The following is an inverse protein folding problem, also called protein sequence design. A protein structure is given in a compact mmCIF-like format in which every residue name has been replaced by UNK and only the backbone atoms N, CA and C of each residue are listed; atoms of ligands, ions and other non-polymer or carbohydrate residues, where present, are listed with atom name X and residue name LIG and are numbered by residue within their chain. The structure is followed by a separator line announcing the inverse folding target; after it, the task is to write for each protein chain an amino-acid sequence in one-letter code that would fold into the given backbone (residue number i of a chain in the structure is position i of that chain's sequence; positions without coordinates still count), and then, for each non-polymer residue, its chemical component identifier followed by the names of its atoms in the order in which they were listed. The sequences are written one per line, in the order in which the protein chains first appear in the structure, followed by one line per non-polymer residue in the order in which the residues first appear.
data_IF_101583886049
#
_entry.id   IF_101583886049
#
_cell.length_a   1.000
_cell.length_b   1.000
_cell.length_c   1.000
_cell.angle_alpha   90.00
_cell.angle_beta   90.00
_cell.angle_gamma   90.00
#
_symmetry.space_group_name_H-M   'P 1'
#
loop_
_entity.id
_entity.type
_entity.pdbx_description
1 polymer ?
#
# COMPACT_ATOMS: atom_id res chain seq x y z
N UNK A 1 33.22 -1.08 2.48
CA UNK A 1 31.70 -0.53 1.76
C UNK A 1 30.54 -1.16 2.53
N UNK A 2 30.09 -0.60 3.65
CA UNK A 2 29.29 -1.20 4.79
C UNK A 2 27.71 -0.89 4.04
N UNK A 3 26.71 -2.27 3.32
CA UNK A 3 25.68 -1.40 3.09
C UNK A 3 24.55 -1.47 4.77
N UNK A 4 24.10 -0.21 4.54
CA UNK A 4 23.32 0.46 5.40
C UNK A 4 22.10 -0.47 5.74
N UNK A 5 21.08 -1.13 6.43
CA UNK A 5 20.19 -1.63 5.74
C UNK A 5 18.93 -0.97 6.29
N UNK A 6 17.74 -1.20 5.46
CA UNK A 6 16.67 -0.80 5.44
C UNK A 6 16.43 0.21 7.11
N UNK A 7 16.22 -0.72 8.18
CA UNK A 7 15.80 -0.58 9.35
C UNK A 7 16.99 0.27 10.29
N UNK A 8 17.99 0.55 9.55
CA UNK A 8 19.35 1.56 10.32
C UNK A 8 19.51 2.36 9.85
N UNK A 9 18.09 3.28 9.22
CA UNK A 9 17.92 4.54 8.43
C UNK A 9 17.42 5.62 9.60
N UNK A 10 17.29 6.45 9.78
CA UNK A 10 16.49 7.49 10.78
C UNK A 10 15.50 7.79 9.98
N UNK A 11 14.67 7.73 10.69
CA UNK A 11 12.90 8.55 10.31
C UNK A 11 12.87 9.18 9.42
N UNK A 12 13.33 10.18 8.82
CA UNK A 12 13.26 11.17 7.60
C UNK A 12 14.19 10.68 6.51
N UNK A 13 15.46 9.45 6.54
CA UNK A 13 15.48 8.86 5.83
C UNK A 13 14.83 7.41 5.13
N UNK A 14 14.21 7.25 6.03
CA UNK A 14 12.86 6.57 5.72
C UNK A 14 11.70 6.71 5.41
N UNK A 15 11.39 7.85 5.44
CA UNK A 15 10.28 8.90 4.56
C UNK A 15 10.73 9.08 3.27
N UNK A 16 11.87 9.72 3.10
CA UNK A 16 12.53 10.39 1.96
C UNK A 16 12.53 9.13 0.72
N UNK A 17 13.17 8.00 1.61
CA UNK A 17 13.89 6.69 0.74
C UNK A 17 12.35 5.79 0.38
N UNK A 18 11.63 5.65 1.15
CA UNK A 18 10.09 5.52 0.88
C UNK A 18 9.22 6.07 0.11
N UNK A 19 9.53 7.33 -0.18
CA UNK A 19 9.02 8.29 -1.39
C UNK A 19 9.86 7.59 -2.84
N UNK A 20 10.93 7.71 -2.80
CA UNK A 20 12.07 6.95 -3.96
C UNK A 20 11.39 5.98 -4.50
N UNK A 21 10.91 5.02 -3.59
CA UNK A 21 10.62 3.54 -4.28
C UNK A 21 9.09 3.73 -4.68
N UNK A 22 8.37 4.94 -4.24
CA UNK A 22 7.14 5.25 -4.90
C UNK A 22 6.92 5.33 -6.49
N UNK A 23 8.38 6.55 -5.68
CA UNK A 23 8.33 7.59 -7.79
C UNK A 23 9.04 6.68 -8.82
N UNK A 24 9.81 5.62 -8.24
CA UNK A 24 10.78 4.43 -8.96
C UNK A 24 9.20 3.69 -9.35
N UNK A 25 8.59 3.27 -9.15
CA UNK A 25 7.57 2.35 -9.23
C UNK A 25 6.96 2.92 -10.20
N UNK A 26 5.75 4.12 -10.45
CA UNK A 26 5.19 4.50 -10.83
C UNK A 26 6.07 5.32 -12.12
N UNK A 27 7.24 5.29 -12.13
CA UNK A 27 8.11 5.59 -13.25
C UNK A 27 8.19 3.88 -14.39
N UNK A 28 8.08 3.38 -13.50
CA UNK A 28 8.62 2.07 -14.35
C UNK A 28 6.99 1.54 -14.75
N UNK A 29 6.14 1.42 -13.91
CA UNK A 29 4.70 0.92 -14.86
C UNK A 29 4.80 1.90 -15.85
N UNK A 30 4.80 3.03 -15.80
CA UNK A 30 4.57 3.38 -17.34
C UNK A 30 5.59 3.30 -18.75
N UNK A 31 6.77 2.56 -18.25
CA UNK A 31 7.92 2.44 -18.53
C UNK A 31 7.92 0.52 -19.41
N UNK A 32 7.28 0.15 -18.70
CA UNK A 32 6.81 -1.51 -18.75
C UNK A 32 8.07 -2.54 -18.85
N UNK A 33 8.83 -2.14 -17.41
CA UNK A 33 9.71 -2.27 -16.74
C UNK A 33 9.92 -3.19 -15.93
N UNK A 34 10.61 -4.35 -15.69
CA UNK A 34 10.42 -5.28 -14.56
C UNK A 34 10.53 -4.90 -13.70
N UNK A 35 9.50 -5.02 -12.91
CA UNK A 35 10.53 -4.61 -11.03
C UNK A 35 10.68 -5.56 -10.57
N UNK A 36 12.29 -5.58 -10.07
CA UNK A 36 13.10 -6.41 -9.35
C UNK A 36 12.73 -6.77 -7.89
N UNK A 37 12.76 -8.08 -7.99
CA UNK A 37 12.32 -8.71 -6.54
C UNK A 37 12.58 -7.93 -5.27
N UNK A 38 13.97 -7.39 -5.46
CA UNK A 38 14.19 -6.72 -4.20
C UNK A 38 13.25 -5.68 -3.62
N UNK A 39 12.44 -4.74 -4.42
CA UNK A 39 11.90 -3.46 -4.34
C UNK A 39 10.63 -4.02 -3.72
N UNK A 40 10.28 -5.66 -3.86
CA UNK A 40 8.97 -5.93 -3.00
C UNK A 40 9.08 -6.12 -1.95
N UNK A 41 10.76 -6.14 -1.58
CA UNK A 41 11.16 -7.18 -0.01
C UNK A 41 11.23 -5.79 0.64
N UNK A 42 11.99 -4.70 -0.30
CA UNK A 42 11.73 -3.40 0.63
C UNK A 42 10.12 -2.89 0.53
N UNK A 43 9.66 -2.48 -0.13
CA UNK A 43 7.75 -2.38 0.32
C UNK A 43 7.57 -3.04 1.38
N UNK A 44 7.84 -4.57 1.31
CA UNK A 44 7.57 -5.81 2.62
C UNK A 44 7.42 -4.89 3.61
N UNK A 45 9.21 -4.84 4.04
CA UNK A 45 9.69 -3.81 5.10
C UNK A 45 9.23 -2.36 5.26
N UNK A 46 8.97 -1.91 4.41
CA UNK A 46 8.06 -0.34 4.96
C UNK A 46 6.88 -0.44 5.05
N UNK A 47 6.25 -1.82 4.35
CA UNK A 47 4.45 -1.57 5.36
C UNK A 47 4.67 -2.24 7.06
N UNK A 48 5.78 -2.45 7.34
CA UNK A 48 5.86 -3.01 8.77
C UNK A 48 6.47 -1.52 9.66
N UNK A 49 6.88 -0.82 8.72
CA UNK A 49 7.28 0.91 9.42
C UNK A 49 6.64 1.29 10.59
N UNK A 50 7.52 1.41 11.68
CA UNK A 50 7.00 2.36 12.53
C UNK A 50 6.42 3.92 12.69
N UNK A 51 6.82 4.18 11.11
CA UNK A 51 5.95 5.92 10.63
C UNK A 51 4.89 5.09 9.91
N UNK A 52 3.67 6.35 9.97
CA UNK A 52 3.05 6.23 9.41
C UNK A 52 3.15 6.80 8.00
N UNK A 53 3.77 7.73 7.59
CA UNK A 53 3.85 8.31 6.22
C UNK A 53 4.81 7.08 5.51
N UNK A 54 5.57 6.23 5.98
CA UNK A 54 6.01 5.21 5.37
C UNK A 54 5.10 4.47 4.61
N UNK A 55 4.31 3.73 5.76
CA UNK A 55 3.56 2.56 5.58
C UNK A 55 1.93 3.35 4.59
N UNK A 56 1.97 4.83 4.49
CA UNK A 56 1.01 5.32 3.41
C UNK A 56 1.84 5.58 2.06
N UNK A 57 3.46 5.14 1.83
CA UNK A 57 3.80 5.12 0.60
C UNK A 57 4.03 4.30 0.35
N UNK A 58 4.30 2.53 0.97
CA UNK A 58 4.27 1.44 1.06
C UNK A 58 3.13 0.98 0.60
N UNK A 59 1.71 1.12 0.74
CA UNK A 59 0.34 0.51 0.62
C UNK A 59 0.37 1.28 -1.00
N UNK A 60 0.41 2.45 -1.04
CA UNK A 60 1.24 3.19 -2.78
C UNK A 60 1.82 2.08 -3.48
N UNK A 61 2.54 1.94 -3.05
CA UNK A 61 4.07 0.80 -3.69
C UNK A 61 3.25 -0.42 -4.14
N UNK A 62 2.12 -1.10 -3.06
CA UNK A 62 1.82 -2.76 -2.99
C UNK A 62 0.60 -2.40 -4.10
N UNK A 63 -0.26 -1.35 -3.88
CA UNK A 63 -1.39 -1.17 -5.12
C UNK A 63 -0.53 -1.28 -6.31
N UNK A 64 0.41 -0.66 -6.71
CA UNK A 64 1.23 -0.24 -7.86
C UNK A 64 1.80 -1.81 -8.50
N UNK A 65 2.32 -2.39 -7.71
CA UNK A 65 3.12 -3.88 -7.82
C UNK A 65 1.50 -4.65 -8.17
N UNK A 66 1.01 -4.95 -7.14
CA UNK A 66 -0.13 -5.72 -7.38
C UNK A 66 -1.09 -5.66 -8.61
N UNK A 67 -0.81 -4.44 -9.72
CA UNK A 67 -1.65 -4.01 -10.73
C UNK A 67 -0.97 -4.51 -11.46
N UNK A 68 0.35 -5.10 -11.65
CA UNK A 68 1.45 -5.09 -12.86
C UNK A 68 1.73 -6.51 -12.43
N UNK A 69 1.15 -7.38 -11.45
CA UNK A 69 1.42 -8.75 -10.88
C UNK A 69 0.54 -8.81 -10.01
N UNK A 70 -0.67 -9.35 -10.16
CA UNK A 70 -1.77 -9.98 -9.26
C UNK A 70 -1.68 -11.23 -8.80
N UNK A 71 -0.68 -11.52 -7.74
CA UNK A 71 -0.44 -12.49 -6.85
C UNK A 71 -0.97 -12.38 -5.90
N UNK A 72 -1.21 -14.13 -5.24
CA UNK A 72 -1.49 -14.44 -4.06
C UNK A 72 -0.68 -13.77 -2.72
N UNK A 73 0.47 -13.35 -3.15
CA UNK A 73 1.35 -12.90 -2.15
C UNK A 73 1.21 -11.29 -1.73
N UNK A 74 0.87 -10.92 -3.05
CA UNK A 74 0.56 -9.37 -3.01
C UNK A 74 -0.60 -9.19 -2.17
N UNK A 75 -1.55 -9.90 -2.84
CA UNK A 75 -3.22 -9.78 -2.17
C UNK A 75 -3.43 -10.29 -1.05
N UNK A 76 -2.11 -11.16 -0.24
CA UNK A 76 -2.24 -11.22 1.34
C UNK A 76 -1.56 -10.24 1.98
N UNK A 77 -0.23 -9.64 1.47
CA UNK A 77 -0.43 -8.46 2.20
C UNK A 77 -1.69 -6.90 1.72
N UNK A 78 -1.95 -6.88 0.70
CA UNK A 78 -3.45 -5.79 0.86
C UNK A 78 -4.64 -6.09 1.99
N UNK A 79 -4.94 -7.30 2.26
CA UNK A 79 -5.30 -7.95 2.99
C UNK A 79 -5.27 -7.66 4.55
N UNK A 80 -3.45 -8.03 4.88
CA UNK A 80 -2.93 -7.91 6.12
C UNK A 80 -3.45 -6.32 6.13
N UNK A 81 -3.10 -5.43 5.31
CA UNK A 81 -3.15 -3.80 5.70
C UNK A 81 -4.44 -3.58 6.15
N UNK A 82 -5.48 -4.07 5.68
CA UNK A 82 -6.84 -3.51 6.20
C UNK A 82 -6.62 -3.48 7.64
N UNK A 83 -5.76 -4.17 8.18
CA UNK A 83 -5.71 -4.54 10.23
C UNK A 83 -4.45 -3.52 10.22
N UNK A 84 -4.13 -2.47 9.71
CA UNK A 84 -3.01 -1.66 10.28
C UNK A 84 -3.39 -1.04 11.39
N UNK A 85 -2.74 -0.33 12.57
CA UNK A 85 -3.29 0.15 13.38
C UNK A 85 -3.17 1.77 13.32
N UNK A 86 -3.14 2.44 12.66
CA UNK A 86 -3.25 3.25 12.18
C UNK A 86 -4.47 4.10 11.40
N UNK A 87 -5.41 4.65 11.44
CA UNK A 87 -6.52 5.20 11.02
C UNK A 87 -6.04 5.94 9.75
N UNK A 88 -5.20 6.59 9.92
CA UNK A 88 -4.94 7.56 8.87
C UNK A 88 -4.17 6.66 7.45
N UNK A 89 -3.39 5.61 7.67
CA UNK A 89 -3.19 4.57 6.98
C UNK A 89 -4.38 3.73 6.12
N UNK A 90 -5.25 3.57 6.68
CA UNK A 90 -6.72 3.03 6.55
C UNK A 90 -7.38 3.88 5.19
N UNK A 91 -7.65 5.46 6.10
CA UNK A 91 -8.47 6.35 5.15
C UNK A 91 -7.92 6.39 3.99
N UNK A 92 -6.29 6.49 4.00
CA UNK A 92 -4.92 6.76 2.43
C UNK A 92 -5.91 5.35 1.65
N UNK A 93 -5.50 4.34 2.29
CA UNK A 93 -5.86 3.07 1.56
C UNK A 93 -7.01 2.88 0.74
N UNK A 94 -8.12 3.25 1.76
CA UNK A 94 -9.54 3.12 1.50
C UNK A 94 -9.52 4.30 0.15
N UNK A 95 -9.18 5.11 -0.04
CA UNK A 95 -9.23 6.55 -0.61
C UNK A 95 -8.57 5.72 -2.35
N UNK A 96 -7.58 5.18 -2.02
CA UNK A 96 -6.60 4.87 -3.44
C UNK A 96 -7.87 3.45 -4.14
N UNK A 97 -8.62 2.54 -3.36
CA UNK A 97 -8.92 1.90 -3.81
C UNK A 97 -10.26 1.87 -4.97
N UNK A 98 -9.71 2.20 -6.01
CA UNK A 98 -10.62 2.98 -7.46
C UNK A 98 -10.07 1.79 -8.52
N UNK A 99 -10.43 1.64 -9.40
CA UNK A 99 -10.76 0.85 -10.33
C UNK A 99 -9.07 1.19 -11.74
N UNK A 100 -9.05 2.08 -11.49
CA UNK A 100 -7.09 2.45 -12.43
C UNK A 100 -6.56 1.86 -10.97
N UNK A 101 -6.28 1.77 -9.94
CA UNK A 101 -5.38 0.80 -8.91
C UNK A 101 -5.70 -0.52 -9.00
N UNK A 102 -6.87 -0.73 -8.79
CA UNK A 102 -6.78 -2.21 -8.86
C UNK A 102 -8.39 -3.05 -9.25
N UNK A 103 -8.54 -4.29 -9.55
CA UNK A 103 -9.95 -5.16 -10.06
C UNK A 103 -10.53 -4.68 -9.34
N UNK A 104 -12.02 -4.61 -9.75
CA UNK A 104 -13.06 -4.16 -8.96
C UNK A 104 -13.65 -5.03 -7.79
N UNK A 105 -13.90 -6.44 -8.08
CA UNK A 105 -13.93 -7.74 -7.13
C UNK A 105 -13.00 -7.44 -5.68
N UNK A 106 -11.24 -7.32 -6.27
CA UNK A 106 -10.74 -7.00 -4.97
C UNK A 106 -10.75 -5.60 -4.40
N UNK A 107 -11.15 -4.48 -5.06
CA UNK A 107 -11.26 -3.33 -4.18
C UNK A 107 -12.58 -3.37 -3.44
N UNK A 108 -13.56 -3.80 -4.16
CA UNK A 108 -14.89 -4.63 -3.34
C UNK A 108 -14.66 -5.37 -1.93
N UNK A 109 -13.90 -6.62 -1.71
CA UNK A 109 -13.03 -7.47 -0.84
C UNK A 109 -12.48 -6.59 -0.33
N UNK A 110 -11.63 -5.64 -0.19
CA UNK A 110 -10.67 -5.29 0.46
C UNK A 110 -11.99 -4.15 1.23
N UNK A 111 -12.68 -3.25 0.68
CA UNK A 111 -13.29 -2.58 1.30
C UNK A 111 -14.70 -3.47 2.49
N UNK A 112 -14.81 -4.66 1.84
CA UNK A 112 -16.35 -5.09 2.72
C UNK A 112 -14.96 -5.40 3.98
N UNK A 113 -13.61 -5.45 4.01
CA UNK A 113 -13.07 -5.42 5.53
C UNK A 113 -13.34 -4.57 6.26
N UNK A 114 -12.61 -3.42 5.84
CA UNK A 114 -13.21 -2.23 6.11
C UNK A 114 -14.16 -1.77 7.24
N UNK A 115 -15.52 -2.40 6.25
CA UNK A 115 -16.35 -2.36 7.18
C UNK A 115 -16.96 -3.09 8.21
N UNK A 116 -15.61 -4.03 8.73
CA UNK A 116 -15.70 -4.43 9.90
C UNK A 116 -14.63 -3.80 11.06
N UNK A 117 -14.25 -2.65 10.69
CA UNK A 117 -12.76 -1.81 11.54
C UNK A 117 -13.64 -1.55 12.44
N UNK A 118 -13.13 -1.08 13.86
CA UNK A 118 -13.13 -0.65 14.91
C UNK A 118 -13.39 0.65 15.22
N UNK A 119 -12.93 1.25 13.82
CA UNK A 119 -12.78 2.98 14.01
C UNK A 119 -14.63 3.29 13.06
N UNK A 120 -15.30 3.65 13.45
CA UNK A 120 -16.48 4.71 12.77
C UNK A 120 -15.63 5.20 11.25
N UNK A 121 -15.33 6.22 11.55
CA UNK A 121 -14.93 6.93 10.91
C UNK A 121 -14.22 5.91 9.18
N UNK A 122 -13.88 4.81 9.63
CA UNK A 122 -13.13 3.97 8.58
C UNK A 122 -14.47 2.64 8.22
N UNK A 123 -15.45 2.54 8.63
CA UNK A 123 -16.31 2.22 8.30
C UNK A 123 -16.91 2.94 7.31
N UNK A 124 -17.51 4.10 7.68
CA UNK A 124 -18.02 5.16 7.12
C UNK A 124 -17.39 5.38 5.43
N UNK A 125 -16.01 5.88 5.76
CA UNK A 125 -15.45 6.04 4.14
C UNK A 125 -15.71 4.82 3.74
N UNK A 126 -15.17 3.27 4.08
CA UNK A 126 -15.44 2.28 3.31
C UNK A 126 -16.96 2.01 2.41
N UNK A 127 -17.63 2.49 3.32
CA UNK A 127 -19.53 2.29 2.50
C UNK A 127 -19.29 3.18 1.60
N UNK A 128 -18.71 4.66 1.83
CA UNK A 128 -19.25 5.97 1.04
C UNK A 128 -17.86 5.03 -0.28
N UNK A 129 -17.05 4.77 -0.03
CA UNK A 129 -15.76 3.92 -1.35
C UNK A 129 -16.89 2.94 -1.94
N UNK A 130 -17.52 2.33 -1.16
CA UNK A 130 -18.53 0.96 -1.89
C UNK A 130 -19.76 2.01 -2.93
N UNK A 131 -20.06 2.66 -2.18
CA UNK A 131 -21.03 3.44 -2.93
C UNK A 131 -20.66 4.09 -4.51
N UNK A 132 -19.64 4.83 -4.37
CA UNK A 132 -19.10 5.27 -5.39
C UNK A 132 -18.36 4.38 -6.70
N UNK A 133 -18.01 2.94 -6.43
CA UNK A 133 -17.22 2.04 -7.76
C UNK A 133 -18.94 1.17 -7.63
N UNK A 134 -19.76 0.99 -6.90
CA UNK A 134 -20.91 -0.29 -6.87
C UNK A 134 -22.31 0.85 -8.16
#
# INVERSE_FOLDING_TARGET
MTCVGYSEKSGTERQAFSYSIQKYLEFNIFSHNEIPLFISLVVFEMLRDSDFVVRKNAITCLLLIYKSDPSEIYKGELIRMTLDSSPNVKGHYISMLEEENIKFEDARELLNLFLKDASYTIRTASQKKLDEIG
#
